data_IF_894859992128
#
_entry.id   IF_894859992128
#
_cell.length_a   1.000
_cell.length_b   1.000
_cell.length_c   1.000
_cell.angle_alpha   90.00
_cell.angle_beta   90.00
_cell.angle_gamma   90.00
#
_symmetry.space_group_name_H-M   'P 1'
#
loop_
_entity.id
_entity.type
_entity.pdbx_description
1 polymer ?
#
# COMPACT_ATOMS: atom_id res chain seq x y z
N UNK A 1 18.60 -1.53 -18.57
CA UNK A 1 17.65 -0.94 -16.64
C UNK A 1 15.99 -0.77 -17.09
N UNK A 2 15.68 -1.79 -16.54
CA UNK A 2 13.63 -1.51 -16.93
C UNK A 2 13.19 -0.22 -16.31
N UNK A 3 12.57 1.22 -16.33
CA UNK A 3 11.85 1.93 -15.86
C UNK A 3 10.86 1.91 -15.13
N UNK A 4 10.94 2.04 -13.94
CA UNK A 4 9.54 1.65 -12.89
C UNK A 4 9.05 2.87 -12.08
N UNK A 5 8.03 3.26 -12.27
CA UNK A 5 7.36 4.34 -11.96
C UNK A 5 6.36 4.00 -10.55
N UNK A 6 6.51 4.63 -9.76
CA UNK A 6 5.43 4.53 -8.22
C UNK A 6 4.28 5.04 -8.65
N UNK A 7 2.85 5.26 -8.62
CA UNK A 7 2.13 6.25 -8.55
C UNK A 7 1.30 5.75 -7.19
N UNK A 8 1.49 6.82 -6.33
CA UNK A 8 0.96 6.90 -4.44
C UNK A 8 -0.24 8.11 -4.65
N UNK A 9 -1.47 7.35 -4.23
CA UNK A 9 -2.09 8.35 -3.59
C UNK A 9 -2.44 8.55 -2.67
N UNK A 10 -2.41 10.23 -1.63
CA UNK A 10 -2.24 10.08 -0.63
C UNK A 10 -3.29 11.07 0.02
N UNK A 11 -4.07 10.37 0.76
CA UNK A 11 -4.64 12.16 1.81
C UNK A 11 -4.46 12.38 3.30
N UNK A 12 -3.52 13.59 3.69
CA UNK A 12 -3.21 13.33 5.35
C UNK A 12 -2.79 12.37 5.86
N UNK A 13 -1.62 11.91 4.74
CA UNK A 13 -0.79 10.61 4.99
C UNK A 13 0.71 11.11 5.42
N UNK A 14 0.97 12.47 6.32
CA UNK A 14 2.08 13.06 6.73
C UNK A 14 3.21 12.03 7.81
N UNK A 15 2.65 11.55 7.99
CA UNK A 15 3.04 10.61 9.08
C UNK A 15 3.82 8.77 8.24
N UNK A 16 3.29 8.61 7.34
CA UNK A 16 3.32 7.55 6.10
C UNK A 16 4.65 8.21 5.32
N UNK A 17 3.96 9.15 4.43
CA UNK A 17 4.13 9.11 3.06
C UNK A 17 6.15 9.86 2.64
N UNK A 18 6.74 10.16 3.70
CA UNK A 18 8.59 10.16 3.86
C UNK A 18 8.92 8.91 3.37
N UNK A 19 8.41 8.05 4.21
CA UNK A 19 9.22 6.79 4.58
C UNK A 19 9.16 5.88 3.38
N UNK A 20 7.95 6.41 2.68
CA UNK A 20 7.46 5.14 1.48
C UNK A 20 8.25 6.03 0.13
N UNK A 21 8.07 6.85 0.14
CA UNK A 21 8.62 7.90 -0.83
C UNK A 21 10.11 7.48 -1.06
N UNK A 22 10.71 7.82 -0.25
CA UNK A 22 12.27 7.67 0.32
C UNK A 22 12.64 6.38 -0.16
N UNK A 23 11.77 4.97 0.60
CA UNK A 23 12.19 3.60 0.57
C UNK A 23 11.82 3.76 -1.03
N UNK A 24 11.00 3.69 -1.99
CA UNK A 24 11.04 3.45 -3.39
C UNK A 24 12.07 4.23 -4.46
N UNK A 25 12.60 5.27 -3.72
CA UNK A 25 13.77 5.94 -4.63
C UNK A 25 14.99 5.75 -4.43
N UNK A 26 14.96 5.11 -2.92
CA UNK A 26 16.26 4.16 -2.73
C UNK A 26 16.42 2.39 -3.36
N UNK A 27 14.99 2.28 -3.49
CA UNK A 27 14.99 0.97 -4.65
C UNK A 27 14.84 0.94 -5.83
N UNK A 28 15.33 2.31 -6.43
CA UNK A 28 15.35 2.50 -7.93
C UNK A 28 14.37 2.96 -8.51
N UNK A 29 13.12 2.88 -7.70
CA UNK A 29 11.96 3.51 -8.26
C UNK A 29 11.71 5.02 -8.68
N UNK A 30 10.98 5.24 -9.46
CA UNK A 30 10.55 6.94 -9.76
C UNK A 30 9.07 7.04 -9.41
N UNK A 31 9.07 8.36 -8.92
CA UNK A 31 7.79 8.28 -8.33
C UNK A 31 6.45 9.33 -9.04
N UNK A 32 5.30 9.32 -9.26
CA UNK A 32 4.18 10.02 -9.61
C UNK A 32 3.04 9.97 -8.46
N UNK A 33 2.69 11.12 -8.24
CA UNK A 33 1.83 11.35 -6.71
C UNK A 33 0.31 11.83 -7.55
N UNK A 34 -0.49 11.50 -6.44
CA UNK A 34 -2.22 12.07 -6.64
C UNK A 34 -2.29 12.39 -5.19
N UNK A 35 -2.22 13.44 -4.78
CA UNK A 35 -2.61 14.57 -3.70
C UNK A 35 -4.08 14.29 -4.09
N UNK A 36 -5.25 13.86 -2.58
CA UNK A 36 -6.22 14.29 -2.95
C UNK A 36 -6.78 15.33 -1.92
N UNK A 37 -6.27 16.56 -2.11
CA UNK A 37 -6.66 17.84 -1.36
C UNK A 37 -6.06 17.62 0.06
N UNK A 38 -4.96 17.27 0.25
CA UNK A 38 -4.17 17.57 1.61
C UNK A 38 -4.29 18.87 2.67
N UNK A 39 -4.26 18.58 3.92
CA UNK A 39 -4.43 19.70 4.75
C UNK A 39 -3.43 19.45 5.57
N UNK A 40 -2.79 18.47 6.06
CA UNK A 40 -1.54 18.24 6.62
C UNK A 40 0.00 18.73 6.00
N UNK A 41 1.13 17.94 6.65
CA UNK A 41 1.86 18.38 5.91
C UNK A 41 2.37 17.58 5.23
N UNK A 42 1.86 16.71 4.21
CA UNK A 42 1.55 15.74 3.30
C UNK A 42 2.25 16.17 2.11
N UNK A 43 1.85 17.27 1.47
CA UNK A 43 2.24 18.19 -0.15
C UNK A 43 3.48 18.84 0.10
N UNK A 44 4.04 19.25 1.82
CA UNK A 44 5.25 19.56 1.85
C UNK A 44 6.45 18.66 1.50
N UNK A 45 6.51 17.53 2.36
CA UNK A 45 7.23 16.75 2.18
C UNK A 45 7.59 15.61 0.51
N UNK A 46 6.89 16.03 -0.95
CA UNK A 46 7.12 16.50 -1.56
C UNK A 46 8.35 17.34 -2.17
N UNK A 47 8.30 18.15 -1.10
CA UNK A 47 9.35 19.37 -1.54
C UNK A 47 10.63 19.22 -1.18
N UNK A 48 10.92 18.06 -0.08
CA UNK A 48 12.02 17.59 0.13
C UNK A 48 13.71 17.50 -0.90
N UNK A 49 14.06 17.90 -0.78
CA UNK A 49 15.32 17.84 -1.78
C UNK A 49 15.68 16.11 -2.25
N UNK A 50 15.82 15.48 -1.09
CA UNK A 50 15.86 13.89 -1.59
C UNK A 50 14.71 13.11 -2.08
N UNK A 51 13.62 13.75 -2.20
CA UNK A 51 12.25 13.53 -2.55
C UNK A 51 12.25 14.26 -4.00
N UNK A 52 11.80 15.24 -4.06
CA UNK A 52 11.55 15.87 -5.48
C UNK A 52 12.05 15.95 -6.53
N UNK A 53 13.79 15.46 -7.07
CA UNK A 53 13.98 15.28 -8.01
C UNK A 53 13.62 14.09 -8.70
N UNK A 54 13.03 13.25 -7.62
CA UNK A 54 12.81 11.66 -8.10
C UNK A 54 10.81 11.35 -8.17
N UNK A 55 10.17 12.87 -7.93
CA UNK A 55 9.09 12.96 -8.50
C UNK A 55 8.99 13.29 -9.96
N UNK A 56 8.54 13.19 -10.91
CA UNK A 56 8.19 12.80 -12.11
C UNK A 56 6.67 13.16 -12.79
N UNK A 57 5.54 13.07 -11.87
CA UNK A 57 4.69 13.77 -12.30
C UNK A 57 3.77 14.08 -10.49
N UNK A 58 2.57 15.01 -10.59
CA UNK A 58 2.13 15.69 -9.68
C UNK A 58 1.04 16.56 -9.95
N UNK A 59 -0.40 15.21 -9.54
CA UNK A 59 -1.89 15.63 -9.68
C UNK A 59 -2.47 16.18 -8.34
N UNK A 60 -3.41 17.03 -8.45
CA UNK A 60 -4.88 17.47 -7.19
C UNK A 60 -5.83 16.81 -7.73
N UNK A 61 -6.10 16.15 -6.73
CA UNK A 61 -7.84 15.57 -7.11
C UNK A 61 -8.67 16.18 -5.64
N UNK A 62 -9.53 17.02 -6.57
CA UNK A 62 -10.34 17.71 -5.26
C UNK A 62 -10.84 16.69 -3.76
N UNK A 63 -10.94 17.41 -2.88
CA UNK A 63 -11.86 16.42 -1.72
C UNK A 63 -13.30 16.93 -1.94
N UNK A 64 -14.29 16.03 -1.96
CA UNK A 64 -15.48 15.87 -1.93
C UNK A 64 -15.93 15.74 -0.84
N UNK A 65 -15.57 15.86 0.61
CA UNK A 65 -16.10 15.72 1.93
C UNK A 65 -15.92 14.14 1.83
N UNK A 66 -15.58 13.21 1.21
CA UNK A 66 -15.96 11.87 1.48
C UNK A 66 -14.64 10.93 0.37
N UNK A 67 -14.13 9.65 1.01
CA UNK A 67 -12.97 9.23 -0.10
C UNK A 67 -13.27 8.73 -1.15
N UNK A 68 -13.08 8.85 -2.20
CA UNK A 68 -13.53 8.79 -3.80
C UNK A 68 -12.39 7.47 -4.21
N UNK A 69 -12.56 6.43 -3.72
CA UNK A 69 -11.52 5.90 -3.87
C UNK A 69 -11.71 4.86 -5.27
N UNK A 70 -12.84 5.30 -5.68
CA UNK A 70 -13.34 4.25 -7.00
C UNK A 70 -12.49 5.51 -8.27
N UNK A 71 -12.59 6.64 -8.12
CA UNK A 71 -11.84 7.97 -8.96
C UNK A 71 -10.87 7.63 -8.83
N UNK A 72 -10.06 7.92 -7.13
CA UNK A 72 -8.45 7.44 -7.64
C UNK A 72 -8.23 6.78 -8.08
N UNK A 73 -8.62 5.77 -7.98
CA UNK A 73 -7.84 4.59 -8.82
C UNK A 73 -7.87 4.37 -10.39
N UNK A 74 -9.51 5.20 -11.05
CA UNK A 74 -9.30 5.45 -12.17
C UNK A 74 -8.24 6.39 -12.69
N UNK A 75 -8.73 7.22 -11.77
CA UNK A 75 -6.84 8.43 -12.10
C UNK A 75 -5.58 7.70 -12.26
N UNK A 76 -4.98 6.54 -11.18
CA UNK A 76 -4.01 5.80 -11.14
C UNK A 76 -3.90 5.29 -12.62
N UNK A 77 -5.01 4.67 -12.80
CA UNK A 77 -4.85 3.82 -14.35
C UNK A 77 -4.70 4.73 -15.60
N UNK A 78 -5.44 5.84 -15.29
CA UNK A 78 -5.25 7.30 -16.45
C UNK A 78 -3.60 7.55 -16.14
N UNK A 79 -2.75 7.98 -15.14
CA UNK A 79 -1.80 8.64 -15.16
C UNK A 79 -0.68 7.20 -15.68
N UNK A 80 -1.09 6.49 -15.73
CA UNK A 80 -0.26 4.63 -15.72
C UNK A 80 -0.33 4.62 -16.89
N UNK A 81 -1.26 5.09 -18.10
CA UNK A 81 -1.12 5.68 -19.80
C UNK A 81 -0.59 6.21 -19.92
N UNK A 82 -0.06 7.46 -19.54
CA UNK A 82 0.45 8.83 -19.60
C UNK A 82 1.90 8.79 -19.53
N UNK A 83 2.46 8.15 -18.46
CA UNK A 83 3.57 7.62 -17.96
C UNK A 83 4.49 6.88 -19.05
N UNK A 84 5.62 7.42 -19.14
CA UNK A 84 6.86 6.64 -20.13
C UNK A 84 7.47 5.54 -18.66
N UNK A 85 7.35 4.46 -19.00
CA UNK A 85 7.68 3.46 -17.86
C UNK A 85 7.34 1.63 -18.68
N UNK A 86 8.35 0.83 -18.06
CA UNK A 86 8.22 -0.67 -18.70
C UNK A 86 7.09 -0.76 -17.32
N UNK A 87 7.27 -0.46 -16.12
CA UNK A 87 6.61 -1.21 -15.12
C UNK A 87 5.96 0.04 -14.20
N UNK A 88 4.76 -0.21 -13.54
CA UNK A 88 4.15 0.59 -12.79
C UNK A 88 3.55 -0.48 -11.45
N UNK A 89 4.15 0.41 -10.36
CA UNK A 89 3.57 0.12 -9.07
C UNK A 89 2.66 0.68 -8.68
N UNK A 90 1.28 0.20 -8.14
CA UNK A 90 0.25 0.85 -7.38
C UNK A 90 1.10 0.53 -5.87
N UNK A 91 0.47 1.70 -5.34
CA UNK A 91 1.30 2.27 -3.93
C UNK A 91 0.55 3.42 -3.39
N UNK A 92 0.20 2.70 -1.48
CA UNK A 92 0.01 3.75 -0.76
C UNK A 92 0.64 3.91 -0.06
N UNK A 93 0.15 5.45 0.91
CA UNK A 93 1.41 5.90 1.08
C UNK A 93 1.94 5.84 2.59
N UNK A 94 1.21 4.47 3.35
CA UNK A 94 2.26 3.69 4.32
C UNK A 94 2.41 1.94 3.83
N UNK A 95 2.68 1.83 2.77
CA UNK A 95 2.72 0.61 2.24
C UNK A 95 4.44 0.92 1.80
N UNK A 96 5.06 -0.50 2.17
CA UNK A 96 6.62 -0.41 1.64
C UNK A 96 7.09 -2.01 1.40
N UNK A 97 6.97 -1.92 -0.07
CA UNK A 97 7.24 -3.18 -0.58
C UNK A 97 8.81 -3.81 -1.29
N UNK A 98 9.37 -4.80 -0.72
CA UNK A 98 10.72 -5.57 -0.84
C UNK A 98 10.56 -6.64 -1.42
N UNK A 99 11.92 -7.21 -2.06
CA UNK A 99 12.02 -8.64 -2.42
C UNK A 99 11.99 -9.31 -1.31
N UNK A 100 11.58 -10.61 -1.01
CA UNK A 100 12.37 -11.35 -0.03
C UNK A 100 13.74 -11.77 -0.46
N UNK A 101 14.77 -11.47 -1.62
CA UNK A 101 16.29 -11.47 -1.48
C UNK A 101 16.79 -10.19 -1.14
N UNK A 102 18.03 -10.20 -1.14
CA UNK A 102 18.90 -9.27 -0.73
C UNK A 102 19.54 -8.58 -2.24
N UNK A 103 17.97 -7.82 -2.78
CA UNK A 103 18.76 -6.84 -3.79
C UNK A 103 17.95 -5.90 -4.04
N UNK A 104 17.35 -4.75 -4.62
CA UNK A 104 16.58 -3.93 -4.51
C UNK A 104 15.16 -4.10 -5.01
N UNK A 105 14.24 -3.19 -5.04
CA UNK A 105 12.70 -3.81 -5.70
C UNK A 105 12.70 -3.54 -7.24
N UNK A 106 13.64 -2.80 -7.83
CA UNK A 106 13.99 -2.40 -9.45
C UNK A 106 14.56 -3.82 -9.79
N UNK A 107 15.73 -4.20 -9.18
CA UNK A 107 16.50 -5.17 -9.93
C UNK A 107 15.39 -6.78 -9.69
N UNK A 108 14.53 -7.21 -8.47
CA UNK A 108 13.70 -7.73 -8.32
C UNK A 108 12.59 -8.02 -9.60
N UNK A 109 11.91 -6.92 -9.74
CA UNK A 109 10.77 -6.64 -10.79
C UNK A 109 11.75 -6.66 -11.95
N UNK A 110 12.91 -6.39 -12.27
CA UNK A 110 13.71 -6.66 -13.57
C UNK A 110 13.99 -8.44 -14.11
N UNK A 111 14.35 -8.71 -12.35
CA UNK A 111 14.45 -10.23 -12.85
C UNK A 111 13.24 -11.36 -13.54
N UNK A 112 12.01 -10.64 -12.30
CA UNK A 112 11.12 -11.40 -12.08
C UNK A 112 10.54 -11.42 -13.79
N UNK A 113 10.35 -9.77 -14.36
CA UNK A 113 10.05 -9.42 -15.92
C UNK A 113 10.52 -10.31 -17.31
N UNK A 114 11.93 -11.10 -16.81
CA UNK A 114 12.50 -11.88 -17.51
C UNK A 114 11.28 -13.19 -17.69
N UNK A 115 10.66 -13.37 -16.67
CA UNK A 115 9.96 -14.70 -16.94
C UNK A 115 8.78 -14.81 -18.42
N UNK A 116 8.41 -13.52 -18.70
CA UNK A 116 7.62 -12.99 -19.35
C UNK A 116 6.14 -12.77 -19.00
N UNK A 117 6.15 -12.50 -17.70
CA UNK A 117 5.06 -12.30 -16.91
C UNK A 117 4.68 -10.61 -16.97
N UNK A 118 3.11 -10.31 -16.46
CA UNK A 118 2.74 -8.86 -17.09
C UNK A 118 2.15 -8.59 -16.13
N UNK A 119 2.28 -9.09 -14.59
CA UNK A 119 1.94 -8.60 -13.51
C UNK A 119 2.61 -9.67 -12.18
N UNK A 120 3.12 -8.84 -11.00
CA UNK A 120 3.20 -9.15 -9.73
C UNK A 120 2.19 -8.85 -8.77
N UNK A 121 1.97 -10.45 -8.15
CA UNK A 121 1.59 -10.36 -7.08
C UNK A 121 2.19 -9.56 -5.43
N UNK A 122 2.05 -9.20 -4.22
CA UNK A 122 3.01 -9.34 -3.79
C UNK A 122 2.04 -9.71 -2.23
N UNK A 123 2.67 -10.11 -1.22
CA UNK A 123 2.74 -10.73 0.18
C UNK A 123 2.03 -9.82 1.10
N UNK A 124 0.92 -9.20 1.69
CA UNK A 124 0.61 -8.33 2.62
C UNK A 124 1.03 -8.64 4.13
N UNK A 125 1.73 -8.38 4.44
CA UNK A 125 2.16 -7.92 5.88
C UNK A 125 1.91 -7.04 6.96
N UNK A 126 0.14 -7.44 7.71
CA UNK A 126 0.22 -5.86 8.01
C UNK A 126 1.24 -5.67 9.97
N UNK A 127 1.82 -4.78 9.99
CA UNK A 127 2.49 -4.11 11.06
C UNK A 127 1.66 -3.60 12.00
N UNK A 128 1.84 -3.61 12.93
CA UNK A 128 0.87 -3.24 14.59
C UNK A 128 1.70 -2.66 15.29
N UNK A 129 1.57 -1.37 15.62
CA UNK A 129 2.50 -0.80 16.85
C UNK A 129 2.15 -1.30 18.30
N UNK A 130 1.84 -2.12 18.45
CA UNK A 130 1.53 -2.84 19.98
C UNK A 130 2.25 -2.45 21.07
N UNK A 131 3.67 -2.53 20.71
CA UNK A 131 4.03 -2.33 22.04
C UNK A 131 4.88 -0.99 22.35
N UNK A 132 4.75 -0.21 21.46
CA UNK A 132 4.78 1.63 21.29
C UNK A 132 3.97 2.09 20.52
N UNK A 133 3.76 3.34 20.84
CA UNK A 133 3.20 4.28 19.81
C UNK A 133 4.26 4.50 18.52
N UNK A 134 4.01 4.37 17.24
CA UNK A 134 3.87 4.76 16.10
C UNK A 134 4.36 6.79 16.03
N UNK A 135 5.66 6.58 16.31
CA UNK A 135 6.48 7.95 16.13
C UNK A 135 6.28 8.39 14.43
N UNK A 136 6.07 8.89 13.79
CA UNK A 136 6.09 9.67 13.02
C UNK A 136 7.40 10.52 12.43
N UNK A 137 8.04 10.64 12.07
CA UNK A 137 8.99 11.57 11.16
C UNK A 137 9.20 11.07 9.52
N UNK A 138 9.11 11.75 9.19
CA UNK A 138 9.08 11.66 7.64
C UNK A 138 10.61 11.26 6.92
N UNK A 139 11.36 11.34 7.92
CA UNK A 139 12.95 10.64 7.45
C UNK A 139 12.85 8.97 7.87
N UNK A 140 12.44 8.55 8.81
CA UNK A 140 12.87 7.48 10.01
C UNK A 140 11.44 6.95 10.28
N UNK A 141 11.23 5.79 10.00
CA UNK A 141 9.88 5.05 10.60
C UNK A 141 10.63 4.24 12.12
N UNK A 142 10.12 4.72 12.86
CA UNK A 142 10.16 3.20 14.10
C UNK A 142 9.88 1.93 13.84
N UNK A 143 10.74 1.20 14.10
CA UNK A 143 10.84 -0.30 13.95
C UNK A 143 9.82 -0.46 14.78
N UNK A 144 8.51 -1.08 13.18
CA UNK A 144 7.74 -2.24 14.00
C UNK A 144 8.29 -3.48 13.31
N UNK A 145 8.08 -4.58 14.80
CA UNK A 145 8.30 -5.63 14.18
C UNK A 145 7.33 -6.92 14.62
N UNK A 146 6.25 -6.39 15.33
CA UNK A 146 5.12 -7.49 15.00
C UNK A 146 3.96 -6.85 13.97
N UNK A 147 3.50 -8.11 13.26
CA UNK A 147 2.51 -8.29 12.33
C UNK A 147 1.71 -9.27 12.07
N UNK A 148 0.71 -9.58 11.27
CA UNK A 148 0.02 -10.77 10.35
C UNK A 148 0.27 -11.12 9.02
N UNK A 149 0.46 -11.40 8.53
CA UNK A 149 0.42 -12.22 7.54
C UNK A 149 -1.44 -12.38 6.67
N UNK A 150 -1.54 -11.21 6.07
CA UNK A 150 -2.74 -11.37 5.51
C UNK A 150 -3.13 -11.43 3.58
N UNK A 151 -4.31 -12.69 4.10
CA UNK A 151 -4.23 -13.24 2.91
C UNK A 151 -5.63 -13.67 2.70
N UNK A 152 -6.71 -13.11 2.34
CA UNK A 152 -8.17 -13.67 2.65
C UNK A 152 -8.36 -14.21 1.18
N UNK A 153 -7.73 -14.58 -0.11
CA UNK A 153 -7.39 -14.72 -1.39
C UNK A 153 -6.52 -15.06 -1.52
N UNK A 154 -5.60 -16.11 -1.96
CA UNK A 154 -4.21 -15.99 -2.67
C UNK A 154 -4.25 -15.20 -4.09
N UNK A 155 -3.24 -14.87 -4.21
CA UNK A 155 -2.90 -13.48 -5.16
C UNK A 155 -3.56 -12.66 -5.35
N UNK A 156 -4.25 -11.95 -4.16
CA UNK A 156 -5.27 -10.83 -4.27
C UNK A 156 -4.48 -9.18 -4.05
N UNK A 157 -3.17 -9.60 -4.18
CA UNK A 157 -2.38 -7.80 -4.03
C UNK A 157 -1.81 -7.86 -5.12
N UNK A 158 -2.30 -7.61 -6.27
CA UNK A 158 -1.43 -7.71 -7.77
C UNK A 158 -1.34 -5.83 -7.87
N UNK A 159 0.30 -5.63 -7.11
CA UNK A 159 0.53 -4.10 -7.12
C UNK A 159 1.47 -3.57 -8.26
N UNK A 160 2.26 -4.48 -9.42
CA UNK A 160 2.89 -4.10 -9.86
C UNK A 160 2.42 -4.90 -11.21
N UNK A 161 2.80 -4.19 -12.67
CA UNK A 161 2.42 -4.38 -14.11
C UNK A 161 2.83 -4.28 -14.96
N UNK A 162 3.60 -4.82 -15.92
CA UNK A 162 3.46 -3.73 -16.90
C UNK A 162 3.13 -3.10 -18.04
N UNK A 163 3.92 -1.77 -17.77
CA UNK A 163 3.04 -0.32 -18.12
C UNK A 163 2.23 -0.74 -19.71
N UNK A 164 2.99 -1.38 -20.76
CA UNK A 164 2.19 -1.49 -22.31
C UNK A 164 1.04 -2.77 -22.05
N UNK A 165 0.47 -3.30 -21.17
CA UNK A 165 -0.51 -4.00 -20.82
C UNK A 165 -1.99 -3.49 -20.87
N UNK A 166 -2.75 -4.10 -21.59
CA UNK A 166 -4.83 -3.24 -21.21
C UNK A 166 -4.79 -4.16 -19.93
N UNK A 167 -4.28 -3.64 -19.50
CA UNK A 167 -4.85 -4.05 -17.41
C UNK A 167 -5.32 -3.31 -16.40
N UNK A 168 -6.50 -3.45 -15.93
CA UNK A 168 -7.46 -2.30 -15.14
C UNK A 168 -7.58 -3.35 -13.20
N UNK A 169 -8.00 -2.32 -12.29
CA UNK A 169 -7.92 -2.75 -11.17
C UNK A 169 -8.58 -2.14 -10.62
N UNK A 170 -9.33 -1.25 -11.14
CA UNK A 170 -10.93 -0.59 -11.08
C UNK A 170 -12.02 -1.56 -10.29
N UNK A 171 -12.15 -2.52 -11.23
CA UNK A 171 -13.60 -3.53 -10.49
C UNK A 171 -12.99 -4.60 -9.18
N UNK A 172 -11.72 -4.16 -8.85
CA UNK A 172 -11.35 -5.50 -7.70
C UNK A 172 -10.87 -4.10 -6.34
N UNK A 173 -11.37 -2.84 -6.23
CA UNK A 173 -11.10 -1.46 -5.64
C UNK A 173 -9.61 -1.54 -5.58
N UNK A 174 -8.86 -2.27 -6.61
CA UNK A 174 -7.21 -1.72 -6.50
C UNK A 174 -6.55 -2.93 -6.23
N UNK A 175 -7.09 -4.28 -5.52
CA UNK A 175 -6.34 -5.27 -5.17
C UNK A 175 -6.14 -6.53 -6.69
N UNK A 176 -6.82 -6.39 -7.36
CA UNK A 176 -6.62 -7.44 -8.11
C UNK A 176 -6.69 -7.04 -9.68
N UNK A 177 -5.20 -7.52 -10.33
CA UNK A 177 -5.41 -6.56 -12.06
C UNK A 177 -6.54 -7.92 -13.22
N UNK A 178 -7.34 -7.35 -14.28
CA UNK A 178 -8.11 -7.85 -14.83
C UNK A 178 -7.81 -7.47 -16.15
N UNK A 179 -7.84 -8.33 -17.12
CA UNK A 179 -7.52 -8.00 -18.65
C UNK A 179 -6.56 -9.61 -19.43
N UNK A 180 -7.22 -9.44 -20.84
CA UNK A 180 -6.48 -10.40 -21.28
C UNK A 180 -5.09 -10.92 -21.51
N UNK A 181 -4.49 -9.76 -21.43
CA UNK A 181 -2.80 -9.50 -21.36
C UNK A 181 -2.54 -10.09 -19.98
N UNK A 182 -2.89 -10.62 -18.90
CA UNK A 182 -2.98 -10.97 -17.48
C UNK A 182 -2.08 -12.27 -17.39
N UNK A 183 -0.64 -12.20 -17.12
CA UNK A 183 -0.19 -13.70 -17.29
C UNK A 183 0.70 -13.21 -15.38
N UNK A 184 -0.11 -13.71 -14.82
CA UNK A 184 0.76 -13.11 -13.16
C UNK A 184 2.05 -14.28 -13.13
N UNK A 185 3.11 -13.58 -12.40
CA UNK A 185 4.42 -13.78 -12.06
C UNK A 185 3.87 -15.33 -11.26
N UNK A 186 4.58 -16.16 -10.82
CA UNK A 186 4.85 -17.53 -9.69
C UNK A 186 5.14 -16.83 -8.81
N UNK A 187 6.32 -15.65 -8.82
CA UNK A 187 7.17 -15.33 -7.47
C UNK A 187 6.04 -14.32 -7.08
N UNK A 188 6.13 -13.68 -5.97
CA UNK A 188 5.40 -13.14 -5.26
C UNK A 188 6.91 -12.13 -4.29
N UNK A 189 6.28 -10.73 -4.38
CA UNK A 189 7.41 -10.21 -3.54
C UNK A 189 6.66 -9.96 -2.60
N UNK A 190 7.15 -9.03 -1.11
CA UNK A 190 6.67 -8.76 0.13
C UNK A 190 6.05 -7.39 0.29
N UNK A 191 5.18 -7.26 0.67
CA UNK A 191 4.28 -5.87 1.33
C UNK A 191 3.94 -5.61 2.60
N UNK A 192 4.79 -4.73 3.16
CA UNK A 192 4.68 -4.16 4.35
C UNK A 192 3.64 -2.87 4.90
N UNK A 193 2.36 -3.59 5.29
CA UNK A 193 1.52 -2.35 5.39
C UNK A 193 1.80 -2.14 6.61
N UNK A 194 1.54 -0.49 7.24
CA UNK A 194 1.89 -0.15 8.18
C UNK A 194 0.18 0.90 8.23
N UNK A 195 -0.35 0.49 8.74
CA UNK A 195 -2.18 1.33 8.70
C UNK A 195 -1.93 2.55 9.64
N UNK A 196 -1.48 1.99 10.99
CA UNK A 196 -1.91 2.61 12.27
C UNK A 196 -0.69 3.19 12.69
N UNK A 197 -0.36 4.16 13.43
CA UNK A 197 0.33 4.84 14.53
C UNK A 197 0.21 4.41 15.73
N UNK A 198 -1.08 4.36 16.11
CA UNK A 198 -1.92 3.76 17.56
C UNK A 198 -3.15 3.45 17.59
N UNK A 199 -4.06 2.82 18.45
CA UNK A 199 -5.64 2.72 18.42
C UNK A 199 -6.05 4.14 18.47
N UNK A 200 -6.02 4.84 18.99
CA UNK A 200 -6.77 6.21 18.61
C UNK A 200 -6.67 6.45 16.57
N UNK A 201 -5.57 6.68 15.96
CA UNK A 201 -5.76 6.99 14.76
C UNK A 201 -6.29 5.73 14.39
N UNK A 202 -6.05 4.48 13.99
CA UNK A 202 -6.88 3.26 13.34
C UNK A 202 -8.31 3.97 13.95
N UNK A 203 -8.88 4.02 14.82
CA UNK A 203 -10.60 4.48 14.57
C UNK A 203 -10.67 5.79 13.89
N UNK A 204 -9.86 6.63 14.03
CA UNK A 204 -9.84 7.84 13.33
C UNK A 204 -9.84 8.04 11.82
N UNK A 205 -8.61 7.09 11.52
CA UNK A 205 -8.20 6.61 10.29
C UNK A 205 -9.54 5.67 9.24
N UNK A 206 -10.04 5.11 10.23
CA UNK A 206 -11.12 3.99 9.56
C UNK A 206 -12.52 4.32 9.86
N UNK A 207 -12.93 4.71 10.91
CA UNK A 207 -14.02 4.79 11.73
C UNK A 207 -14.65 5.92 11.73
N UNK A 208 -14.03 7.18 11.26
CA UNK A 208 -14.67 8.28 11.12
C UNK A 208 -14.41 8.33 9.86
N UNK A 209 -14.20 7.95 8.57
CA UNK A 209 -13.74 8.36 7.42
C UNK A 209 -15.17 7.83 6.43
N UNK A 210 -15.43 9.05 6.08
CA UNK A 210 -16.84 9.44 5.11
C UNK A 210 -16.18 8.25 3.61
N UNK A 211 -16.99 7.26 3.38
CA UNK A 211 -16.85 6.80 1.88
C UNK A 211 -18.08 7.16 1.66
N UNK A 212 -17.77 7.09 -0.14
CA UNK A 212 -18.36 7.11 -0.83
C UNK A 212 -20.32 6.32 -0.77
N UNK A 213 -21.34 6.83 -1.33
CA UNK A 213 -22.34 5.99 -0.89
C UNK A 213 -22.43 4.76 -2.04
N UNK A 214 -22.31 5.03 -3.10
CA UNK A 214 -21.83 4.15 -3.95
C UNK A 214 -21.02 3.03 -3.90
N UNK A 215 -19.68 3.39 -3.43
CA UNK A 215 -18.87 2.54 -3.07
C UNK A 215 -19.02 1.67 -2.14
N UNK A 216 -19.84 1.76 -0.95
CA UNK A 216 -20.48 1.39 0.25
C UNK A 216 -21.33 0.16 -0.08
N UNK A 217 -22.35 0.48 -1.20
CA UNK A 217 -23.23 -0.42 -2.14
C UNK A 217 -22.89 -1.20 -2.96
N UNK A 218 -21.72 -1.22 -2.81
CA UNK A 218 -21.12 -2.38 -3.98
C UNK A 218 -20.38 -3.47 -2.96
N UNK A 219 -20.60 -3.13 -1.80
CA UNK A 219 -19.57 -3.68 -0.51
C UNK A 219 -18.04 -3.17 -0.24
N UNK A 220 -17.87 -2.26 -0.75
CA UNK A 220 -16.45 -1.85 -0.13
C UNK A 220 -16.49 -1.28 0.71
N UNK A 221 -15.08 -0.95 1.70
CA UNK A 221 -15.13 -0.31 3.00
C UNK A 221 -16.45 -0.86 4.09
N UNK A 222 -16.90 -1.94 3.67
CA UNK A 222 -18.14 -2.09 4.96
C UNK A 222 -17.89 -2.87 6.17
N UNK A 223 -16.14 -3.13 6.18
CA UNK A 223 -15.80 -4.05 7.28
C UNK A 223 -14.99 -2.81 8.55
N UNK A 224 -15.35 -1.43 8.22
CA UNK A 224 -14.77 -0.08 8.25
C UNK A 224 -15.54 0.49 8.83
N UNK A 225 -17.02 0.69 8.07
CA UNK A 225 -18.14 1.33 8.67
C UNK A 225 -18.70 1.16 9.88
N UNK A 226 -19.16 2.05 10.54
CA UNK A 226 -19.91 1.52 11.70
C UNK A 226 -18.80 0.98 12.80
N UNK A 227 -17.66 0.73 12.99
CA UNK A 227 -16.95 0.64 13.71
C UNK A 227 -16.79 1.67 14.98
N UNK A 228 -16.46 1.01 16.47
CA UNK A 228 -16.32 1.52 17.77
C UNK A 228 -14.80 1.60 18.51
N UNK A 229 -14.42 2.24 18.92
CA UNK A 229 -13.31 2.68 19.51
C UNK A 229 -12.30 1.29 19.70
N UNK A 230 -13.52 0.48 20.55
CA UNK A 230 -12.89 -1.02 21.33
C UNK A 230 -12.80 -1.70 20.06
N UNK A 231 -13.64 -2.07 18.64
CA UNK A 231 -13.13 -2.66 17.92
C UNK A 231 -11.62 -1.87 17.24
N UNK A 232 -11.09 -1.44 17.35
CA UNK A 232 -9.43 -0.80 17.32
C UNK A 232 -8.64 -1.52 18.31
N UNK A 233 -9.09 -2.14 19.39
CA UNK A 233 -7.85 -2.66 19.93
C UNK A 233 -6.73 -3.54 19.39
N UNK A 234 -5.70 -3.25 19.08
CA UNK A 234 -4.72 -4.12 19.08
C UNK A 234 -4.77 -5.73 19.32
N UNK A 235 -4.63 -6.91 18.68
CA UNK A 235 -4.61 -8.16 19.33
C UNK A 235 -2.92 -8.39 20.48
N UNK A 236 -3.44 -9.57 21.00
CA UNK A 236 -2.33 -9.54 21.85
C UNK A 236 -1.26 -10.05 21.19
N UNK A 237 0.37 -9.97 21.46
CA UNK A 237 1.53 -10.50 20.84
C UNK A 237 1.51 -11.84 20.85
N UNK A 238 0.71 -12.47 21.08
CA UNK A 238 0.85 -14.01 20.76
C UNK A 238 0.22 -14.33 19.80
N UNK A 239 -1.01 -13.06 19.18
CA UNK A 239 -1.48 -13.78 18.40
C UNK A 239 -0.95 -13.59 16.89
N UNK A 240 0.71 -12.72 16.94
CA UNK A 240 0.99 -12.29 15.62
C UNK A 240 2.38 -12.97 15.78
N UNK A 241 2.55 -12.67 14.65
CA UNK A 241 4.34 -13.09 14.22
C UNK A 241 5.18 -11.33 14.65
N UNK A 242 6.44 -12.09 14.69
CA UNK A 242 7.76 -11.15 15.17
C UNK A 242 9.16 -11.08 14.72
N UNK A 243 9.32 -9.96 13.49
CA UNK A 243 10.39 -9.92 13.18
C UNK A 243 11.66 -9.80 14.67
N UNK A 244 12.84 -11.18 14.26
CA UNK A 244 13.83 -10.65 15.15
C UNK A 244 14.35 -9.04 14.62
N UNK A 245 14.41 -8.33 13.71
CA UNK A 245 15.03 -7.12 13.53
C UNK A 245 14.18 -6.46 12.04
N UNK A 246 13.96 -5.53 12.38
CA UNK A 246 13.17 -4.50 11.43
C UNK A 246 13.54 -5.16 10.31
N UNK A 247 15.07 -4.62 9.85
CA UNK A 247 15.87 -4.82 8.34
C UNK A 247 15.51 -6.60 7.94
N UNK A 248 15.03 -7.38 8.58
CA UNK A 248 14.89 -8.54 8.09
C UNK A 248 13.83 -8.78 6.78
N UNK A 249 14.22 -9.82 6.27
CA UNK A 249 13.33 -9.56 5.11
C UNK A 249 12.62 -11.37 4.91
N UNK A 250 12.84 -12.19 6.31
CA UNK A 250 12.24 -13.09 6.81
C UNK A 250 10.98 -12.52 7.36
N UNK A 251 9.99 -13.01 6.46
CA UNK A 251 8.74 -12.62 6.95
C UNK A 251 7.52 -13.90 7.00
N UNK A 252 7.59 -14.59 8.14
CA UNK A 252 6.77 -15.85 8.37
C UNK A 252 5.34 -15.94 7.38
N UNK A 253 4.76 -16.50 6.86
CA UNK A 253 3.66 -16.38 5.84
C UNK A 253 2.76 -18.08 6.70
N UNK A 254 3.08 -18.39 7.83
CA UNK A 254 2.36 -19.38 8.09
C UNK A 254 1.11 -18.84 8.70
N UNK A 255 -0.16 -19.28 9.08
CA UNK A 255 -1.47 -19.03 9.42
C UNK A 255 -2.03 -17.80 8.79
N UNK A 256 -2.31 -17.69 7.63
CA UNK A 256 -3.07 -16.37 6.75
C UNK A 256 -3.61 -16.20 7.26
N UNK A 257 -4.37 -14.81 7.77
CA UNK A 257 -5.92 -14.21 8.42
C UNK A 257 -6.43 -13.88 7.49
N UNK A 258 -7.42 -14.05 7.40
CA UNK A 258 -8.61 -13.80 6.14
C UNK A 258 -9.48 -12.47 6.08
N UNK A 259 -9.65 -12.21 7.47
CA UNK A 259 -10.00 -11.12 8.39
C UNK A 259 -8.91 -10.35 8.91
N UNK A 260 -8.96 -8.95 9.25
CA UNK A 260 -8.12 -8.28 9.83
C UNK A 260 -8.37 -7.99 11.08
N UNK A 261 -7.51 -7.90 11.67
CA UNK A 261 -7.70 -7.62 13.15
C UNK A 261 -8.58 -7.27 14.09
N UNK A 262 -9.15 -6.43 13.39
CA UNK A 262 -10.80 -5.58 14.00
C UNK A 262 -12.28 -6.77 13.59
N UNK A 263 -11.84 -7.78 12.87
CA UNK A 263 -12.76 -8.51 12.86
C UNK A 263 -12.79 -10.12 13.89
N UNK A 264 -11.36 -10.14 14.20
CA UNK A 264 -11.02 -11.41 14.87
C UNK A 264 -11.94 -11.28 16.23
N UNK A 265 -12.18 -12.55 16.75
CA UNK A 265 -12.74 -13.19 17.57
C UNK A 265 -14.35 -12.81 17.57
N UNK A 266 -15.22 -12.16 16.36
CA UNK A 266 -16.38 -11.71 16.20
C UNK A 266 -17.19 -13.31 15.71
N UNK A 267 -17.97 -14.16 15.92
CA UNK A 267 -18.98 -14.46 15.58
C UNK A 267 -19.68 -14.20 13.89
N UNK A 268 -19.14 -15.07 13.52
CA UNK A 268 -19.96 -14.98 11.92
C UNK A 268 -21.43 -14.75 11.31
#
# INVERSE_FOLDING_TARGET
>A
MIEIVAIVAFRNEEAFLGNCLLHLIRNGVRIAVIDNASTDASSSILRLPEIEPHVIAYETVPYEGYFPWESILARKMALAKSIAADWILHVDADEIMHSYRDETLSAAIQRIAETGCTAINFDEFVFLPIEHEYQSNCRSMQPLLQYYFFEPTPNRLMRAWKAETELSMTESGGHILSGDALVLATESLALRHYPFRNQAHAFEKYATRQFNPAELARGWHLNRSGKSPEDFRFPPSNDLHRLERADSRKLERKEPKTKHYWEWGRPE
#
